data_IF_354424563019
#
_entry.id   IF_354424563019
#
_cell.length_a   1.000
_cell.length_b   1.000
_cell.length_c   1.000
_cell.angle_alpha   90.00
_cell.angle_beta   90.00
_cell.angle_gamma   90.00
#
_symmetry.space_group_name_H-M   'P 1'
#
loop_
_entity.id
_entity.type
_entity.pdbx_description
1 polymer ?
#
# COMPACT_ATOMS: atom_id res chain seq x y z
N UNK A 1 11.40 -28.45 10.47
CA UNK A 1 10.79 -26.99 10.24
C UNK A 1 9.03 -27.50 10.06
N UNK A 2 7.96 -27.15 10.71
CA UNK A 2 6.46 -27.84 10.57
C UNK A 2 6.20 -26.92 9.91
N UNK A 3 5.80 -27.00 8.03
CA UNK A 3 5.30 -26.19 7.56
C UNK A 3 4.42 -25.78 7.57
N UNK A 4 3.75 -24.04 8.60
CA UNK A 4 2.76 -23.90 8.99
C UNK A 4 1.73 -24.01 7.55
N UNK A 5 0.16 -24.66 7.95
CA UNK A 5 -0.87 -24.87 6.95
C UNK A 5 -1.13 -23.58 6.64
N UNK A 6 -0.20 -23.31 4.67
CA UNK A 6 -1.17 -22.46 3.97
C UNK A 6 -2.78 -22.42 3.81
N UNK A 7 -3.41 -21.54 4.79
CA UNK A 7 -4.71 -21.27 4.79
C UNK A 7 -5.25 -20.29 4.45
N UNK A 8 -5.84 -20.14 3.53
CA UNK A 8 -6.27 -18.87 2.53
C UNK A 8 -6.02 -17.27 3.99
N UNK A 9 -6.65 -18.00 4.98
CA UNK A 9 -6.64 -16.63 6.01
C UNK A 9 -5.64 -16.74 6.46
N UNK A 10 -4.39 -17.42 6.75
CA UNK A 10 -3.13 -16.90 7.17
C UNK A 10 -2.12 -16.43 5.91
N UNK A 11 -2.64 -16.33 4.57
CA UNK A 11 -2.52 -15.33 3.31
C UNK A 11 -3.00 -13.67 3.54
N UNK A 12 -4.43 -13.63 3.82
CA UNK A 12 -5.03 -13.05 4.05
C UNK A 12 -4.63 -11.84 5.18
N UNK A 13 -4.48 -12.17 6.28
CA UNK A 13 -3.51 -11.29 7.49
C UNK A 13 -2.68 -11.29 7.25
N UNK A 14 -1.42 -12.44 6.49
CA UNK A 14 0.03 -11.81 6.22
C UNK A 14 -0.01 -10.59 5.00
N UNK A 15 -0.91 -11.12 4.16
CA UNK A 15 -0.84 -9.59 3.22
C UNK A 15 -1.16 -8.01 3.82
N UNK A 16 -2.23 -8.41 4.99
CA UNK A 16 -2.56 -7.61 5.45
C UNK A 16 -1.67 -6.62 6.43
N UNK A 17 -1.09 -7.48 7.31
CA UNK A 17 0.50 -7.11 8.62
C UNK A 17 1.81 -6.80 7.35
N UNK A 18 1.70 -6.88 6.05
CA UNK A 18 3.06 -6.27 5.25
C UNK A 18 2.91 -5.21 5.22
N UNK A 19 3.76 -3.98 5.84
CA UNK A 19 3.82 -2.76 5.18
C UNK A 19 3.63 -2.31 3.94
N UNK A 20 4.66 -3.01 3.06
CA UNK A 20 4.32 -2.66 1.31
C UNK A 20 3.43 -2.73 0.78
N UNK A 21 1.99 -3.89 0.99
CA UNK A 21 0.64 -3.70 0.66
C UNK A 21 -0.11 -1.78 1.52
N UNK A 22 0.14 -2.14 2.15
CA UNK A 22 -0.02 -0.52 3.04
C UNK A 22 0.70 0.36 1.98
N UNK A 23 1.51 0.31 1.50
CA UNK A 23 2.44 1.40 0.69
C UNK A 23 1.82 1.58 -0.63
N UNK A 24 1.58 0.50 -1.18
CA UNK A 24 1.02 -0.03 -2.63
C UNK A 24 -0.51 0.88 -2.47
N UNK A 25 -1.74 0.13 -1.42
CA UNK A 25 -2.58 0.74 -1.32
C UNK A 25 -2.74 2.20 -0.93
N UNK A 26 -2.16 2.89 -0.19
CA UNK A 26 -1.77 4.54 -0.02
C UNK A 26 -1.26 5.02 -1.58
N UNK A 27 0.16 4.46 -1.88
CA UNK A 27 0.15 4.90 -3.46
C UNK A 27 -0.84 5.04 -4.57
N UNK A 28 -1.32 3.96 -4.82
CA UNK A 28 -2.56 4.21 -5.91
C UNK A 28 -3.61 5.03 -5.22
N UNK A 29 -4.17 4.88 -4.28
CA UNK A 29 -4.95 6.38 -3.56
C UNK A 29 -4.62 7.68 -4.02
N UNK A 30 -3.58 7.85 -3.44
CA UNK A 30 -2.78 9.06 -3.94
C UNK A 30 -2.31 9.37 -5.71
N UNK A 31 -2.37 7.96 -6.52
CA UNK A 31 -2.31 8.23 -7.69
C UNK A 31 -3.93 8.36 -8.07
N UNK A 32 -4.87 8.19 -7.85
CA UNK A 32 -6.29 8.36 -7.93
C UNK A 32 -6.56 9.26 -7.94
N UNK A 33 -6.69 9.96 -6.31
CA UNK A 33 -6.99 11.28 -6.16
C UNK A 33 -6.23 12.50 -6.88
N UNK A 34 -4.90 12.44 -7.04
CA UNK A 34 -4.22 13.68 -7.51
C UNK A 34 -4.14 13.71 -8.60
N UNK A 35 -3.68 12.31 -9.60
CA UNK A 35 -3.70 12.48 -11.43
C UNK A 35 -4.87 13.34 -11.82
N UNK A 36 -6.20 13.19 -11.79
CA UNK A 36 -7.53 14.45 -12.30
C UNK A 36 -7.16 15.76 -12.22
N UNK A 37 -5.91 16.03 -11.00
CA UNK A 37 -6.17 17.27 -10.81
C UNK A 37 -5.25 18.03 -11.52
N UNK A 38 -3.94 16.88 -11.88
CA UNK A 38 -2.87 17.59 -12.44
C UNK A 38 -3.08 17.14 -14.34
N UNK A 39 -3.62 16.13 -14.59
CA UNK A 39 -3.74 15.59 -16.34
C UNK A 39 -4.44 17.23 -16.86
N UNK A 40 -3.40 17.08 -18.29
CA UNK A 40 -3.89 18.28 -19.09
C UNK A 40 -5.22 17.93 -20.24
N UNK A 41 -5.86 18.76 -20.56
CA UNK A 41 -6.40 18.25 -21.52
C UNK A 41 -5.81 17.72 -22.84
N UNK A 42 -4.31 18.67 -23.49
CA UNK A 42 -4.15 17.89 -23.97
C UNK A 42 -3.12 16.53 -23.96
N UNK A 43 -2.74 16.07 -22.93
CA UNK A 43 -2.35 14.71 -22.56
C UNK A 43 -3.20 13.89 -23.81
N UNK A 44 -2.07 12.65 -23.99
CA UNK A 44 -2.52 11.38 -24.60
C UNK A 44 -2.82 10.28 -23.61
N UNK A 45 -3.13 9.16 -23.94
CA UNK A 45 -3.87 7.99 -22.91
C UNK A 45 -2.13 7.79 -22.30
N UNK A 46 -1.05 7.57 -23.03
CA UNK A 46 -0.04 7.30 -22.72
C UNK A 46 0.80 8.08 -21.42
N UNK A 47 0.82 9.23 -22.20
CA UNK A 47 1.12 10.49 -21.03
C UNK A 47 0.16 10.26 -19.85
N UNK A 48 -0.83 10.53 -19.26
CA UNK A 48 -2.17 10.37 -18.64
C UNK A 48 -1.35 8.91 -17.65
N UNK A 49 -0.87 7.68 -18.47
CA UNK A 49 -0.67 6.81 -17.62
C UNK A 49 0.30 6.85 -17.00
N UNK A 50 1.32 7.34 -17.46
CA UNK A 50 3.09 7.29 -17.25
C UNK A 50 2.58 8.62 -15.93
N UNK A 51 2.13 9.48 -15.94
CA UNK A 51 1.74 10.19 -14.63
C UNK A 51 0.99 9.97 -13.49
N UNK A 52 0.17 9.08 -13.20
CA UNK A 52 -0.57 7.42 -12.81
C UNK A 52 0.53 7.03 -12.36
N UNK A 53 1.35 6.51 -13.05
CA UNK A 53 2.49 5.64 -12.37
C UNK A 53 3.52 6.36 -11.37
N UNK A 54 4.01 7.76 -12.16
CA UNK A 54 4.87 8.09 -11.30
C UNK A 54 3.91 8.92 -9.99
N UNK A 55 2.82 9.27 -9.99
CA UNK A 55 2.42 9.59 -8.81
C UNK A 55 1.96 8.32 -7.80
N UNK A 56 1.91 7.42 -8.39
CA UNK A 56 1.51 6.25 -7.29
C UNK A 56 3.04 5.55 -6.57
N UNK A 57 4.55 5.88 -7.50
CA UNK A 57 5.69 5.63 -6.98
C UNK A 57 5.92 6.61 -6.41
N UNK A 58 6.06 7.74 -6.35
CA UNK A 58 5.72 9.22 -5.33
C UNK A 58 4.81 8.61 -3.90
N UNK A 59 4.02 8.69 -4.31
CA UNK A 59 2.45 8.49 -2.87
C UNK A 59 3.66 7.48 -2.49
N UNK A 60 4.03 6.20 -2.93
CA UNK A 60 4.18 4.57 -2.56
C UNK A 60 5.71 4.63 -1.23
N UNK A 61 6.40 5.93 -1.94
CA UNK A 61 7.92 6.06 -1.12
C UNK A 61 7.23 7.16 -0.07
N UNK A 62 6.29 8.25 -0.22
CA UNK A 62 5.38 9.10 0.92
C UNK A 62 4.86 8.47 2.04
N UNK A 63 4.79 7.30 1.77
CA UNK A 63 3.52 6.31 2.99
C UNK A 63 4.38 5.46 3.01
N UNK A 64 5.70 5.19 3.28
CA UNK A 64 6.18 4.43 4.01
C UNK A 64 6.06 4.46 5.71
N UNK A 65 6.52 6.13 6.29
CA UNK A 65 6.06 6.34 7.62
C UNK A 65 4.53 6.22 8.10
N UNK A 66 3.45 6.54 7.25
CA UNK A 66 2.30 6.14 7.67
C UNK A 66 1.66 4.59 7.35
N UNK A 67 2.33 3.51 6.65
CA UNK A 67 2.05 2.36 6.42
C UNK A 67 2.76 1.77 7.14
N UNK A 68 3.79 1.98 7.92
CA UNK A 68 4.42 1.54 8.84
C UNK A 68 3.85 1.59 10.13
N UNK A 69 3.34 2.64 10.50
CA UNK A 69 2.22 2.79 11.50
C UNK A 69 0.92 2.21 11.65
N UNK A 70 0.58 2.11 10.76
CA UNK A 70 -0.71 1.08 10.00
C UNK A 70 -0.66 -0.07 10.65
N UNK A 71 0.35 -1.02 9.85
CA UNK A 71 1.23 -2.52 10.34
C UNK A 71 1.17 -2.18 12.28
N UNK A 72 1.67 -1.54 12.64
CA UNK A 72 2.64 -1.84 13.82
C UNK A 72 1.04 -1.37 14.65
N UNK A 73 0.41 -0.64 14.55
CA UNK A 73 -0.86 -0.74 14.86
C UNK A 73 -1.84 -1.82 15.11
N UNK A 74 -2.16 -2.18 13.73
CA UNK A 74 -2.84 -3.46 13.51
C UNK A 74 -2.32 -4.45 14.69
N UNK A 75 -0.93 -4.67 13.96
CA UNK A 75 -0.04 -6.00 14.95
C UNK A 75 -0.46 -5.34 16.22
N UNK A 76 -0.09 -4.53 17.08
CA UNK A 76 -0.55 -4.19 18.39
C UNK A 76 -1.82 -4.36 19.04
N UNK A 77 -2.98 -4.09 18.26
CA UNK A 77 -4.54 -4.65 18.25
C UNK A 77 -4.67 -6.14 18.29
N UNK A 78 -3.94 -7.08 17.60
CA UNK A 78 -4.48 -7.98 16.88
C UNK A 78 -3.91 -8.83 17.52
N UNK A 79 -2.48 -8.53 17.72
CA UNK A 79 -1.29 -9.96 18.02
C UNK A 79 -0.97 -9.06 19.61
N UNK A 80 -1.31 -8.41 20.69
CA UNK A 80 -1.77 -7.93 21.56
C UNK A 80 -0.83 -8.62 23.20
N UNK A 81 0.18 -7.27 22.86
CA UNK A 81 1.93 -7.67 23.83
C UNK A 81 2.19 -8.78 23.93
N UNK A 82 2.64 -9.83 23.04
CA UNK A 82 2.86 -10.73 22.40
C UNK A 82 3.66 -10.74 21.31
N UNK A 83 4.07 -9.84 21.37
CA UNK A 83 5.56 -9.45 20.28
C UNK A 83 6.81 -9.53 20.96
N UNK A 84 7.57 -10.47 20.48
CA UNK A 84 9.15 -10.41 21.20
C UNK A 84 9.74 -8.94 20.61
#
# INVERSE_FOLDING_TARGET
MTKRPLSPVYILFYILFWPDTWRFLMGAVVAVLLVPHILKPEMNIVQATMLHVMVACIGYVVAAKPAAGISHWLKRRILGKSAP
#
